data_IF_380059106367
#
_entry.id   IF_380059106367
#
_cell.length_a   1.000
_cell.length_b   1.000
_cell.length_c   1.000
_cell.angle_alpha   90.00
_cell.angle_beta   90.00
_cell.angle_gamma   90.00
#
_symmetry.space_group_name_H-M   'P 1'
#
loop_
_entity.id
_entity.type
_entity.pdbx_description
1 polymer ?
#
# COMPACT_ATOMS: atom_id res chain seq x y z
N UNK A 1 14.90 8.29 -29.10
CA UNK A 1 14.61 9.00 -28.07
C UNK A 1 15.21 7.78 -26.86
N UNK A 2 15.38 8.80 -25.56
CA UNK A 2 15.85 7.52 -24.33
C UNK A 2 14.25 7.05 -23.63
N UNK A 3 14.15 5.91 -24.20
CA UNK A 3 13.36 5.02 -23.31
C UNK A 3 12.85 5.61 -22.10
N UNK A 4 11.57 6.62 -21.93
CA UNK A 4 11.34 6.90 -20.59
C UNK A 4 11.54 5.67 -19.47
N UNK A 5 11.82 5.06 -18.79
CA UNK A 5 12.50 4.55 -17.50
C UNK A 5 10.69 4.22 -16.60
N UNK A 6 9.91 3.07 -17.19
CA UNK A 6 8.60 2.85 -16.16
C UNK A 6 9.18 2.49 -14.99
N UNK A 7 8.55 3.20 -14.08
CA UNK A 7 8.51 2.63 -12.51
C UNK A 7 8.04 0.98 -12.43
N UNK A 8 8.70 0.71 -11.58
CA UNK A 8 8.49 -1.01 -10.88
C UNK A 8 7.48 -0.45 -9.50
N UNK A 9 6.91 -1.62 -9.31
CA UNK A 9 5.73 -1.58 -8.21
C UNK A 9 6.36 -3.13 -7.59
N UNK A 10 6.60 -2.65 -6.48
CA UNK A 10 6.31 -3.94 -5.55
C UNK A 10 5.38 -4.03 -4.58
N UNK A 11 4.72 -4.79 -4.39
CA UNK A 11 3.45 -4.85 -3.71
C UNK A 11 3.46 -5.87 -2.38
N UNK A 12 3.56 -5.97 -1.33
CA UNK A 12 3.90 -6.50 0.16
C UNK A 12 2.65 -6.75 0.79
N UNK A 13 2.23 -7.99 0.45
CA UNK A 13 0.81 -8.43 1.55
C UNK A 13 1.00 -9.00 2.41
N UNK A 14 0.31 -9.12 3.14
CA UNK A 14 0.47 -10.56 4.31
C UNK A 14 -0.96 -11.07 4.89
N UNK A 15 -0.86 -12.61 4.94
CA UNK A 15 -1.83 -13.92 5.45
C UNK A 15 -1.77 -13.78 6.90
N UNK A 16 -2.89 -14.11 7.28
CA UNK A 16 -2.85 -14.97 8.77
C UNK A 16 -3.73 -13.84 9.70
N UNK A 17 -2.47 -13.56 10.05
CA UNK A 17 -2.43 -12.35 11.20
C UNK A 17 -1.75 -11.00 10.78
N UNK A 18 -2.14 -9.95 11.53
CA UNK A 18 -0.96 -8.88 11.74
C UNK A 18 0.51 -8.50 12.69
N UNK A 19 0.72 -8.11 12.13
CA UNK A 19 2.53 -8.19 12.90
C UNK A 19 3.16 -9.33 11.87
N UNK A 20 2.97 -9.85 11.11
CA UNK A 20 4.10 -10.87 11.10
C UNK A 20 5.45 -10.03 10.10
N UNK A 21 5.14 -8.76 10.32
CA UNK A 21 6.54 -8.17 9.39
C UNK A 21 6.07 -7.78 8.19
N UNK A 22 5.11 -7.09 7.12
CA UNK A 22 5.21 -6.67 6.37
C UNK A 22 6.15 -5.41 6.04
N UNK A 23 5.63 -4.19 7.54
CA UNK A 23 6.33 -2.99 7.60
C UNK A 23 7.84 -3.31 7.23
N UNK A 24 8.48 -3.88 8.36
CA UNK A 24 9.70 -4.67 8.56
C UNK A 24 10.26 -4.96 6.81
N UNK A 25 9.87 -6.05 6.36
CA UNK A 25 9.99 -5.99 4.98
C UNK A 25 10.21 -5.16 4.16
N UNK A 26 8.79 -4.42 3.91
CA UNK A 26 9.24 -3.14 2.86
C UNK A 26 9.65 -2.28 2.65
N UNK A 27 10.49 -1.95 4.26
CA UNK A 27 11.14 -0.82 4.90
C UNK A 27 12.44 -1.79 4.29
N UNK A 28 13.27 -2.96 4.84
CA UNK A 28 14.43 -3.22 4.73
C UNK A 28 14.74 -3.51 2.77
N UNK A 29 13.45 -4.03 2.43
CA UNK A 29 13.61 -4.12 1.02
C UNK A 29 14.07 -2.78 0.14
N UNK A 30 13.64 -1.74 0.63
CA UNK A 30 13.64 -0.23 0.65
C UNK A 30 14.98 0.01 0.51
N UNK A 31 15.49 -0.11 1.23
CA UNK A 31 17.07 -0.06 2.18
C UNK A 31 17.84 -0.87 0.93
N UNK A 32 17.95 -2.23 0.56
CA UNK A 32 18.75 -2.86 0.25
C UNK A 32 18.80 -2.35 -1.36
N UNK A 33 17.37 -1.98 -2.10
CA UNK A 33 17.63 -1.23 -3.12
C UNK A 33 18.06 -0.17 -3.47
N UNK A 34 17.77 0.94 -2.51
CA UNK A 34 18.34 1.92 -2.18
C UNK A 34 19.92 2.10 -2.60
N UNK A 35 20.43 1.22 -1.23
CA UNK A 35 21.50 0.62 -1.76
C UNK A 35 22.71 0.02 -2.75
N UNK A 36 21.30 -0.26 -3.92
CA UNK A 36 21.73 -0.75 -5.10
C UNK A 36 21.78 0.17 -6.00
N UNK A 37 21.73 1.66 -5.61
CA UNK A 37 21.41 2.87 -6.28
C UNK A 37 20.09 3.37 -7.13
N UNK A 38 19.56 2.71 -6.55
CA UNK A 38 17.61 3.09 -7.31
C UNK A 38 17.39 3.95 -5.81
N UNK A 39 16.08 4.52 -7.10
CA UNK A 39 15.53 5.79 -6.38
C UNK A 39 14.31 4.74 -6.20
N UNK A 40 14.22 4.56 -4.79
CA UNK A 40 12.95 4.02 -3.80
C UNK A 40 11.79 5.24 -3.72
N UNK A 41 10.20 4.49 -2.96
CA UNK A 41 10.04 5.32 -2.31
C UNK A 41 8.49 4.53 -1.98
N UNK A 42 8.28 4.38 -0.84
CA UNK A 42 7.64 3.32 0.04
C UNK A 42 6.32 4.36 -0.12
N UNK A 43 5.11 3.76 -0.11
CA UNK A 43 3.61 3.74 0.13
C UNK A 43 2.91 2.30 1.00
N UNK A 44 2.18 3.20 2.09
CA UNK A 44 1.39 2.25 2.92
C UNK A 44 -0.43 2.51 2.39
N UNK A 45 -1.16 1.50 2.31
CA UNK A 45 -2.82 1.12 1.70
C UNK A 45 -3.05 0.77 3.02
N UNK A 46 -3.89 1.65 3.51
CA UNK A 46 -4.41 1.07 4.67
C UNK A 46 -6.05 1.15 4.40
N UNK A 47 -6.42 -0.23 4.55
CA UNK A 47 -8.04 -0.65 4.50
C UNK A 47 -9.03 0.43 5.83
N UNK A 48 -8.65 0.55 6.78
CA UNK A 48 -9.88 1.20 7.42
C UNK A 48 -9.96 2.36 6.69
N UNK A 49 -11.18 3.01 7.08
CA UNK A 49 -12.73 3.43 6.67
C UNK A 49 -12.04 5.18 7.40
N UNK A 50 -11.26 5.34 8.52
CA UNK A 50 -10.67 7.03 8.71
C UNK A 50 -10.14 7.41 7.60
N UNK A 51 -10.10 8.63 7.38
CA UNK A 51 -9.19 9.88 6.64
C UNK A 51 -7.99 9.55 6.44
N UNK A 52 -7.57 9.88 8.27
CA UNK A 52 -6.54 9.75 8.31
C UNK A 52 -6.70 9.01 10.11
N UNK A 53 -5.05 8.58 10.75
CA UNK A 53 -4.81 7.90 11.83
C UNK A 53 -5.43 9.01 13.28
N UNK A 54 -5.59 10.61 12.68
CA UNK A 54 -5.56 11.98 13.90
C UNK A 54 -6.40 11.60 14.74
N UNK A 55 -7.78 10.97 14.66
CA UNK A 55 -8.99 10.82 15.25
C UNK A 55 -8.91 9.49 15.94
N UNK A 56 -7.92 8.20 16.05
CA UNK A 56 -8.10 7.19 16.37
C UNK A 56 -6.98 6.93 17.55
N UNK A 57 -7.80 6.46 18.44
CA UNK A 57 -7.32 6.10 19.50
C UNK A 57 -5.75 5.11 19.87
N UNK A 58 -4.81 6.29 20.35
CA UNK A 58 -3.36 5.19 20.47
C UNK A 58 -3.35 4.08 20.65
N UNK A 59 -4.24 3.61 22.06
CA UNK A 59 -4.15 2.29 22.56
C UNK A 59 -4.37 1.17 21.08
N UNK A 60 -5.34 1.57 20.37
CA UNK A 60 -5.55 0.41 19.09
C UNK A 60 -5.01 0.44 18.06
N UNK A 61 -4.16 2.06 17.91
CA UNK A 61 -3.71 2.10 16.26
C UNK A 61 -2.12 2.41 16.72
N UNK A 62 -1.66 2.87 17.73
CA UNK A 62 -0.65 3.38 17.72
C UNK A 62 -0.61 4.73 17.90
N UNK A 63 0.94 5.52 17.98
CA UNK A 63 0.98 6.63 17.53
C UNK A 63 0.76 7.36 15.99
N UNK A 64 0.49 8.70 15.83
CA UNK A 64 0.68 9.31 14.76
C UNK A 64 1.74 9.20 14.26
N UNK A 65 2.51 9.41 13.02
CA UNK A 65 3.36 10.07 12.26
C UNK A 65 3.03 11.01 11.54
N UNK A 66 3.73 11.85 11.66
CA UNK A 66 3.56 13.51 10.76
C UNK A 66 5.20 13.70 9.71
N UNK A 67 4.35 13.71 8.77
CA UNK A 67 5.21 13.62 7.73
C UNK A 67 5.73 15.53 7.36
N UNK A 68 6.90 15.25 6.85
CA UNK A 68 7.48 16.81 6.51
C UNK A 68 6.07 17.79 6.24
N UNK A 69 5.58 17.39 5.50
CA UNK A 69 4.36 18.29 4.41
C UNK A 69 3.26 18.00 5.25
N UNK A 70 3.25 18.02 6.61
CA UNK A 70 2.09 17.99 7.35
C UNK A 70 1.50 16.85 7.66
N UNK A 71 0.86 15.51 7.01
CA UNK A 71 0.17 14.54 7.00
C UNK A 71 0.39 13.75 7.82
N UNK A 72 -1.05 13.63 9.02
CA UNK A 72 -1.13 12.57 9.68
C UNK A 72 -0.99 11.39 9.32
N UNK A 73 -0.16 10.44 9.40
CA UNK A 73 -0.17 8.99 9.16
C UNK A 73 0.10 8.16 10.02
N UNK A 74 -0.23 6.64 9.28
CA UNK A 74 0.19 5.82 10.49
C UNK A 74 1.95 5.59 11.17
N UNK A 75 2.26 4.91 11.95
CA UNK A 75 3.46 4.58 12.15
C UNK A 75 4.78 4.27 11.51
N UNK A 76 3.76 3.09 10.93
CA UNK A 76 4.57 2.08 10.04
C UNK A 76 5.64 3.33 8.93
N UNK A 77 5.16 4.40 8.90
CA UNK A 77 5.74 5.56 7.68
C UNK A 77 6.76 6.11 8.32
N UNK A 78 6.73 6.04 9.77
CA UNK A 78 7.85 6.30 10.65
C UNK A 78 8.75 5.62 10.39
N UNK A 79 8.51 4.05 10.59
CA UNK A 79 9.91 3.02 9.96
C UNK A 79 10.09 2.82 8.74
N UNK A 80 9.63 3.38 7.74
CA UNK A 80 10.31 3.26 6.30
C UNK A 80 10.70 4.77 6.39
N UNK A 81 10.81 5.84 7.04
CA UNK A 81 11.73 7.34 6.83
C UNK A 81 12.70 6.52 7.75
N UNK A 82 12.60 5.69 8.82
CA UNK A 82 14.09 5.49 9.64
C UNK A 82 14.78 4.23 8.71
N UNK A 83 14.48 3.08 8.53
CA UNK A 83 15.24 1.91 7.67
C UNK A 83 15.29 2.32 6.56
N UNK A 84 14.99 2.81 5.59
CA UNK A 84 15.24 2.90 4.24
C UNK A 84 15.69 4.82 4.05
N UNK A 85 15.45 5.05 4.82
CA UNK A 85 16.42 6.44 4.95
C UNK A 85 15.56 7.75 3.78
N UNK A 86 14.26 7.85 3.93
CA UNK A 86 13.38 8.01 3.02
C UNK A 86 12.94 9.32 3.37
N UNK A 87 12.73 10.83 2.98
CA UNK A 87 11.41 11.59 3.24
C UNK A 87 9.78 10.84 2.63
N UNK A 88 9.21 10.92 3.37
CA UNK A 88 7.92 10.54 2.66
C UNK A 88 7.05 11.99 2.85
N UNK A 89 5.67 11.57 2.30
CA UNK A 89 4.72 12.74 2.39
C UNK A 89 3.25 12.06 1.99
N UNK A 90 2.31 12.79 2.20
CA UNK A 90 1.13 12.47 2.08
C UNK A 90 0.98 11.37 1.16
N UNK A 91 1.33 11.74 -0.13
CA UNK A 91 1.36 11.19 -0.95
C UNK A 91 1.64 9.14 -0.71
N UNK A 92 2.47 9.03 0.95
CA UNK A 92 2.81 8.08 1.11
C UNK A 92 1.68 6.95 1.98
N UNK A 93 0.80 7.77 2.44
CA UNK A 93 -0.27 7.27 3.17
C UNK A 93 -1.75 7.59 2.54
N UNK A 94 -2.28 6.26 2.16
CA UNK A 94 -3.88 6.28 1.48
C UNK A 94 -4.53 4.98 2.48
N UNK A 95 -5.51 5.57 2.60
CA UNK A 95 -6.77 4.71 3.45
C UNK A 95 -7.90 5.33 2.69
N UNK A 96 -8.77 3.74 2.95
CA UNK A 96 -10.04 3.60 2.59
C UNK A 96 -10.83 4.96 3.14
N UNK A 97 -10.81 5.73 3.46
CA UNK A 97 -11.60 7.22 3.91
C UNK A 97 -10.72 8.05 3.03
N UNK A 98 -9.85 8.40 2.64
CA UNK A 98 -9.61 8.77 1.37
C UNK A 98 -10.04 8.72 -0.10
N UNK A 99 -9.81 7.23 -0.08
CA UNK A 99 -10.30 7.04 -2.06
C UNK A 99 -11.71 6.91 -1.51
N UNK A 100 -12.41 6.72 -0.42
CA UNK A 100 -14.40 6.86 -0.32
C UNK A 100 -14.47 8.30 -0.40
N UNK A 101 -13.72 9.04 0.16
CA UNK A 101 -14.10 10.71 0.35
C UNK A 101 -14.21 11.06 -1.05
N UNK A 102 -12.98 10.98 -1.64
CA UNK A 102 -12.23 11.49 -3.18
C UNK A 102 -13.76 10.90 -4.21
N UNK A 103 -14.27 9.72 -3.87
CA UNK A 103 -15.35 9.22 -4.87
C UNK A 103 -16.77 9.95 -4.46
N UNK A 104 -16.83 9.97 -3.95
CA UNK A 104 -18.25 10.94 -3.07
C UNK A 104 -17.91 12.28 -3.58
N UNK A 105 -16.91 13.03 -3.20
CA UNK A 105 -16.94 14.06 -3.46
C UNK A 105 -16.60 14.19 -5.66
N UNK A 106 -16.25 13.33 -6.19
CA UNK A 106 -16.29 13.67 -7.51
C UNK A 106 -18.03 13.31 -7.80
N UNK A 107 -18.55 12.25 -7.23
CA UNK A 107 -19.69 11.52 -7.62
C UNK A 107 -20.72 12.63 -7.60
N UNK A 108 -21.02 13.67 -6.01
CA UNK A 108 -21.65 15.50 -5.84
C UNK A 108 -21.05 15.97 -7.25
N UNK A 109 -20.21 16.19 -7.49
CA UNK A 109 -19.64 16.93 -8.56
C UNK A 109 -20.11 16.56 -10.31
N UNK A 110 -20.67 15.77 -10.25
CA UNK A 110 -21.04 15.03 -11.09
C UNK A 110 -19.78 14.29 -12.31
N UNK A 111 -18.95 14.32 -12.36
CA UNK A 111 -17.57 13.98 -12.57
C UNK A 111 -17.74 12.68 -13.36
N UNK A 112 -18.75 11.49 -12.73
CA UNK A 112 -18.87 10.43 -13.13
C UNK A 112 -20.50 10.04 -14.24
N UNK A 113 -20.87 11.67 -14.47
CA UNK A 113 -22.06 12.05 -15.89
C UNK A 113 -23.07 11.16 -15.56
N UNK A 114 -24.01 10.60 -14.85
CA UNK A 114 -24.76 9.93 -14.28
C UNK A 114 -24.48 8.30 -13.89
N UNK A 115 -23.60 7.84 -14.33
CA UNK A 115 -22.83 6.41 -14.29
C UNK A 115 -23.25 6.01 -12.96
N UNK A 116 -23.61 4.52 -12.48
CA UNK A 116 -23.32 3.72 -11.23
C UNK A 116 -22.22 3.67 -10.85
N UNK A 117 -21.89 4.33 -9.37
CA UNK A 117 -20.51 4.04 -8.93
C UNK A 117 -20.30 2.79 -8.38
N UNK A 118 -19.39 1.93 -8.53
CA UNK A 118 -19.49 0.78 -7.86
C UNK A 118 -17.59 0.76 -7.70
N UNK A 119 -17.67 -0.24 -6.76
CA UNK A 119 -16.20 -0.41 -5.89
C UNK A 119 -15.08 -0.53 -7.23
N UNK A 120 -15.93 -2.20 -8.51
CA UNK A 120 -15.13 -2.04 -9.70
C UNK A 120 -15.81 -1.34 -10.72
N UNK A 121 -15.20 -0.13 -11.63
CA UNK A 121 -14.12 0.37 -11.80
C UNK A 121 -13.94 1.11 -10.71
N UNK A 122 -14.14 2.05 -9.99
CA UNK A 122 -14.57 3.86 -9.53
C UNK A 122 -13.16 3.12 -8.25
N UNK A 123 -13.35 2.76 -7.11
CA UNK A 123 -12.44 2.57 -6.03
C UNK A 123 -11.25 1.50 -6.43
N UNK A 124 -11.52 0.46 -7.17
CA UNK A 124 -10.16 0.05 -7.74
C UNK A 124 -9.52 1.03 -8.67
N UNK A 125 -9.81 1.88 -9.31
CA UNK A 125 -9.79 3.14 -10.44
C UNK A 125 -8.98 3.54 -9.38
N UNK A 126 -9.51 4.52 -8.28
CA UNK A 126 -8.80 5.74 -7.64
C UNK A 126 -7.44 4.93 -6.71
N UNK A 127 -7.35 3.58 -6.30
CA UNK A 127 -6.26 3.43 -5.64
C UNK A 127 -5.52 2.84 -6.49
N UNK A 128 -5.64 2.98 -7.89
CA UNK A 128 -4.57 2.66 -9.02
C UNK A 128 -3.81 4.02 -9.39
N UNK A 129 -4.77 5.09 -9.18
CA UNK A 129 -4.16 6.37 -9.53
C UNK A 129 -3.30 6.74 -8.36
N UNK A 130 -3.42 6.62 -7.13
CA UNK A 130 -2.98 6.63 -5.86
C UNK A 130 -1.68 6.65 -6.12
N UNK A 131 -0.94 4.90 -6.64
CA UNK A 131 -0.06 4.69 -6.84
C UNK A 131 0.81 5.15 -8.02
N UNK A 132 0.00 5.43 -9.18
CA UNK A 132 0.65 5.87 -10.19
C UNK A 132 0.95 7.57 -9.83
N UNK A 133 0.34 8.21 -9.14
CA UNK A 133 0.48 9.66 -8.42
C UNK A 133 1.81 9.56 -7.65
N UNK A 134 1.70 8.48 -6.86
CA UNK A 134 3.31 8.55 -5.72
C UNK A 134 4.37 8.38 -6.82
N UNK A 135 4.24 7.53 -7.75
CA UNK A 135 5.10 7.35 -8.67
C UNK A 135 5.36 8.45 -9.67
N UNK A 136 4.90 9.47 -10.17
CA UNK A 136 4.75 10.53 -10.87
C UNK A 136 5.86 11.59 -9.79
N UNK A 137 5.17 11.77 -8.70
CA UNK A 137 5.86 12.63 -7.35
C UNK A 137 7.08 12.26 -7.16
N UNK A 138 7.25 11.28 -6.77
CA UNK A 138 8.54 10.60 -6.25
C UNK A 138 9.74 10.68 -6.84
N UNK A 139 9.17 10.22 -8.53
CA UNK A 139 10.28 9.83 -9.52
C UNK A 139 11.06 8.85 -9.28
N UNK A 140 10.47 8.11 -8.69
CA UNK A 140 11.17 6.33 -7.86
C UNK A 140 11.20 5.51 -8.92
N UNK A 141 12.50 5.33 -8.83
CA UNK A 141 12.99 3.73 -10.16
C UNK A 141 11.54 2.45 -9.67
N UNK A 142 11.43 2.40 -8.42
CA UNK A 142 10.71 1.53 -7.82
C UNK A 142 9.67 1.71 -6.40
N UNK A 143 8.68 1.70 -6.31
CA UNK A 143 7.42 1.52 -5.43
C UNK A 143 7.11 0.74 -4.99
N UNK A 144 7.31 0.48 -3.36
CA UNK A 144 7.01 -0.31 -2.91
C UNK A 144 5.70 0.20 -1.99
N UNK A 145 4.67 -0.64 -2.46
CA UNK A 145 3.61 -0.06 -2.21
C UNK A 145 2.76 -1.64 -0.92
N UNK A 146 2.69 -1.33 0.36
CA UNK A 146 2.39 -2.07 1.50
C UNK A 146 0.97 -2.50 1.82
N UNK A 147 0.27 -3.41 1.47
CA UNK A 147 -1.10 -3.10 1.60
C UNK A 147 -1.66 -3.95 3.18
N UNK A 148 -2.10 -2.77 3.93
CA UNK A 148 -2.45 -3.22 5.59
C UNK A 148 -3.27 -3.88 5.62
N UNK A 149 -3.87 -4.43 6.62
CA UNK A 149 -5.16 -5.63 6.88
C UNK A 149 -4.06 -6.76 6.39
N UNK A 150 -4.89 -7.91 6.56
CA UNK A 150 -4.81 -9.08 6.22
C UNK A 150 -5.67 -9.83 4.71
N UNK A 151 -4.91 -10.36 4.16
CA UNK A 151 -5.69 -10.93 2.77
C UNK A 151 -6.68 -11.84 3.39
N UNK A 152 -7.93 -11.28 2.86
CA UNK A 152 -9.14 -12.50 3.42
C UNK A 152 -10.01 -11.22 3.93
N UNK A 153 -9.90 -10.55 4.78
CA UNK A 153 -10.68 -9.67 5.36
C UNK A 153 -10.94 -8.46 4.68
N UNK A 154 -12.28 -8.52 4.46
CA UNK A 154 -13.23 -7.65 3.82
C UNK A 154 -13.31 -6.45 2.92
N UNK A 155 -12.36 -5.66 4.36
CA UNK A 155 -11.74 -4.29 4.03
C UNK A 155 -10.98 -3.65 3.27
N UNK A 156 -10.31 -5.28 3.09
CA UNK A 156 -9.28 -5.41 2.25
C UNK A 156 -9.13 -5.60 0.51
N UNK A 157 -10.00 -6.47 0.21
CA UNK A 157 -10.68 -6.83 -0.88
C UNK A 157 -10.34 -5.87 -1.87
N UNK A 158 -11.13 -4.49 -2.30
CA UNK A 158 -10.48 -3.32 -2.65
C UNK A 158 -9.17 -2.60 -3.12
N UNK A 159 -8.47 -3.20 -1.98
CA UNK A 159 -7.33 -3.01 -2.10
C UNK A 159 -6.41 -4.79 -3.80
N UNK A 160 -6.64 -5.56 -2.69
CA UNK A 160 -6.14 -6.61 -3.39
C UNK A 160 -6.68 -6.91 -4.96
N UNK A 161 -7.71 -6.37 -4.95
CA UNK A 161 -8.35 -6.68 -5.93
C UNK A 161 -7.68 -5.06 -7.14
N UNK A 162 -7.36 -4.15 -6.90
CA UNK A 162 -7.00 -2.87 -7.27
C UNK A 162 -5.14 -3.40 -7.81
N UNK A 163 -4.74 -4.19 -7.02
CA UNK A 163 -3.10 -4.57 -7.53
C UNK A 163 -3.06 -5.66 -8.31
N UNK A 164 -4.06 -6.83 -8.07
CA UNK A 164 -4.50 -7.30 -9.43
C UNK A 164 -4.57 -6.96 -10.59
N UNK A 165 -5.35 -5.95 -10.61
CA UNK A 165 -5.74 -4.75 -12.01
C UNK A 165 -4.36 -4.46 -12.38
N UNK A 166 -3.50 -3.47 -11.31
CA UNK A 166 -2.46 -2.98 -11.90
C UNK A 166 -1.25 -4.00 -12.42
N UNK A 167 -1.19 -5.16 -12.28
CA UNK A 167 -0.23 -6.03 -13.02
C UNK A 167 -0.72 -5.86 -14.58
N UNK A 168 -1.81 -6.16 -14.57
CA UNK A 168 -2.66 -6.17 -16.18
C UNK A 168 -1.95 -4.69 -16.84
N UNK A 169 -2.51 -3.52 -15.84
CA UNK A 169 -2.74 -2.26 -16.55
C UNK A 169 -0.59 -1.90 -16.59
N UNK A 170 0.25 -2.31 -15.84
CA UNK A 170 1.32 -0.97 -15.34
C UNK A 170 2.21 -2.38 -16.13
N UNK A 171 1.92 -3.32 -16.46
CA UNK A 171 2.63 -4.58 -17.17
C UNK A 171 3.67 -5.64 -15.94
N UNK A 172 3.69 -6.94 -16.48
CA UNK A 172 3.76 -7.99 -15.64
C UNK A 172 5.50 -8.24 -15.23
N UNK A 173 6.45 -7.09 -16.36
CA UNK A 173 7.68 -6.91 -16.00
C UNK A 173 7.65 -5.76 -15.17
N UNK A 174 6.70 -4.81 -14.58
CA UNK A 174 6.70 -4.04 -13.83
C UNK A 174 5.95 -4.03 -12.50
N UNK A 175 5.85 -5.01 -12.36
CA UNK A 175 5.09 -5.83 -11.05
C UNK A 175 5.65 -6.63 -10.30
N UNK A 176 6.08 -6.75 -9.09
CA UNK A 176 6.23 -8.01 -8.09
C UNK A 176 5.13 -8.10 -6.98
N UNK A 177 4.75 -9.05 -6.81
CA UNK A 177 4.13 -9.29 -5.35
C UNK A 177 4.95 -10.01 -4.35
N UNK A 178 4.86 -9.80 -3.22
CA UNK A 178 5.66 -10.41 -2.07
C UNK A 178 4.31 -11.12 -0.93
N UNK A 179 4.58 -11.51 -0.45
CA UNK A 179 3.44 -12.32 0.22
C UNK A 179 3.76 -12.83 1.68
N UNK A 180 3.91 -12.10 3.08
CA UNK A 180 4.06 -12.57 4.44
C UNK A 180 3.12 -13.28 4.49
N UNK A 181 3.64 -14.41 5.03
CA UNK A 181 2.25 -15.46 5.88
C UNK A 181 3.18 -16.18 7.36
N UNK A 182 2.54 -16.74 7.78
CA UNK A 182 2.63 -17.61 8.90
C UNK A 182 3.24 -19.17 8.53
N UNK A 183 4.55 -19.23 8.71
CA UNK A 183 4.75 -21.22 8.26
C UNK A 183 4.80 -21.98 8.80
N UNK A 184 3.76 -22.31 10.20
CA UNK A 184 3.98 -23.08 11.59
C UNK A 184 4.72 -24.56 11.38
N UNK A 185 5.59 -24.66 12.57
CA UNK A 185 6.35 -25.96 12.46
C UNK A 185 5.52 -27.14 13.18
N UNK A 186 4.49 -28.24 12.97
CA UNK A 186 3.31 -28.55 13.63
C UNK A 186 4.03 -30.04 14.50
N UNK A 187 4.82 -30.10 15.59
CA UNK A 187 5.33 -31.23 16.29
C UNK A 187 4.72 -32.56 15.84
N UNK A 188 3.60 -32.30 16.57
CA UNK A 188 2.66 -33.71 16.18
C UNK A 188 2.41 -34.21 14.68
N UNK A 189 2.72 -33.34 13.63
CA UNK A 189 2.20 -34.47 12.30
C UNK A 189 3.98 -34.18 11.63
N UNK A 190 4.80 -33.53 12.25
CA UNK A 190 6.43 -33.51 11.91
C UNK A 190 6.77 -32.90 10.42
N UNK A 191 5.64 -31.73 10.58
CA UNK A 191 5.76 -31.14 9.12
C UNK A 191 5.53 -29.58 9.00
N UNK A 192 6.10 -28.86 8.30
CA UNK A 192 5.84 -27.12 7.95
C UNK A 192 4.57 -27.19 7.14
N UNK A 193 3.30 -26.39 7.59
CA UNK A 193 2.48 -25.98 7.01
C UNK A 193 2.37 -24.35 6.90
N UNK A 194 1.57 -24.03 5.84
CA UNK A 194 1.44 -22.63 5.34
C UNK A 194 -0.31 -22.65 4.88
N UNK A 195 -0.29 -21.49 5.74
CA UNK A 195 -1.99 -21.01 5.02
C UNK A 195 -1.54 -19.35 5.24
N UNK A 196 -1.90 -19.17 3.68
CA UNK A 196 -1.68 -18.09 3.21
C UNK A 196 -3.06 -17.01 3.45
N UNK A 197 -3.93 -17.25 3.68
CA UNK A 197 -5.12 -16.20 4.68
C UNK A 197 -5.63 -16.74 5.86
#
# INVERSE_FOLDING_TARGET
MKKVKETKFIFVTGGVVSGLGKGITAASLGRLLKNRGYKVANQKLDPYINVDPGTMSPYQHGEVFVTDDGAETDLDLGHYERFADLTLTKESSVTSGKIYSTILEKERRGDYLGSTVQVIPHVTGEIKDRLKKASKISKADIIIAEIGGTVGDIESLPFIEAIRQARLEFGYENTLFIHNTLVPYLKTTGEVKSKPT
#
